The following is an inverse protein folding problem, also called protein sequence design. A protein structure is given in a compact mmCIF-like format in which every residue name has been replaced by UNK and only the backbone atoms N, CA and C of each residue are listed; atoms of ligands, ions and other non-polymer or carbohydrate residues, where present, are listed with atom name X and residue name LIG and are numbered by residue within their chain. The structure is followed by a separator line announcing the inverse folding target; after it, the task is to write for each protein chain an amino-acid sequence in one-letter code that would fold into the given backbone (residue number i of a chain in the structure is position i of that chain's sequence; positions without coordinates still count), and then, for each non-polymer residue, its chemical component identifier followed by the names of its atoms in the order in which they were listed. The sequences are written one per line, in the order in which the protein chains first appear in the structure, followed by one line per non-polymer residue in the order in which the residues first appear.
data_IF_708509542248
#
_entry.id   IF_708509542248
#
_cell.length_a   1.000
_cell.length_b   1.000
_cell.length_c   1.000
_cell.angle_alpha   90.00
_cell.angle_beta   90.00
_cell.angle_gamma   90.00
#
_symmetry.space_group_name_H-M   'P 1'
#
loop_
_entity.id
_entity.type
_entity.pdbx_description
1 polymer ?
#
# COMPACT_ATOMS: atom_id res chain seq x y z
N UNK A 1 11.47 8.43 2.13
CA UNK A 1 9.69 7.52 2.50
C UNK A 1 9.93 6.84 3.28
N UNK A 2 9.69 6.98 5.14
CA UNK A 2 9.92 6.19 5.51
C UNK A 2 9.08 4.69 5.18
N UNK A 3 7.97 4.89 5.23
CA UNK A 3 6.87 3.72 4.67
C UNK A 3 7.53 2.75 3.00
N UNK A 4 8.26 3.76 2.19
CA UNK A 4 9.13 2.24 1.40
C UNK A 4 9.91 1.82 1.66
N UNK A 5 10.83 2.31 2.64
CA UNK A 5 12.19 1.20 3.40
C UNK A 5 11.04 0.37 4.61
N UNK A 6 10.52 0.70 5.17
CA UNK A 6 9.27 -0.31 5.85
C UNK A 6 8.67 -1.46 5.36
N UNK A 7 8.55 -1.33 4.23
CA UNK A 7 8.43 -2.29 2.76
C UNK A 7 9.55 -2.95 1.94
N UNK A 8 10.26 -2.21 1.77
CA UNK A 8 11.49 -3.27 1.84
C UNK A 8 12.43 -4.17 2.81
N UNK A 9 12.19 -3.84 3.78
CA UNK A 9 12.17 -4.65 4.92
C UNK A 9 10.92 -5.98 5.24
N UNK A 10 10.06 -5.49 4.35
CA UNK A 10 8.84 -6.70 4.59
C UNK A 10 9.20 -8.17 4.23
N UNK A 11 10.36 -8.57 3.45
CA UNK A 11 10.69 -9.50 2.54
C UNK A 11 10.00 -10.11 1.41
N UNK A 12 8.73 -8.80 0.92
CA UNK A 12 7.84 -8.94 0.05
C UNK A 12 8.93 -8.60 -1.55
N UNK A 13 8.37 -8.91 -2.34
CA UNK A 13 8.74 -8.89 -3.96
C UNK A 13 8.70 -7.48 -4.67
N UNK A 14 9.71 -6.49 -5.06
CA UNK A 14 9.40 -5.14 -5.88
C UNK A 14 8.69 -5.02 -6.08
N UNK A 15 8.37 -6.26 -7.00
CA UNK A 15 6.84 -6.28 -7.75
C UNK A 15 5.43 -5.77 -6.81
N UNK A 16 5.54 -6.75 -5.99
CA UNK A 16 4.24 -6.67 -5.39
C UNK A 16 4.62 -4.81 -4.29
N UNK A 17 5.63 -5.06 -3.84
CA UNK A 17 5.52 -3.55 -3.29
C UNK A 17 5.23 -2.23 -4.35
N UNK A 18 5.95 -2.31 -5.46
CA UNK A 18 4.87 -1.24 -6.36
C UNK A 18 3.91 -1.31 -6.42
N UNK A 19 3.05 -2.50 -6.45
CA UNK A 19 1.45 -2.50 -6.56
C UNK A 19 0.67 -2.37 -5.56
N UNK A 20 1.34 -2.54 -4.40
CA UNK A 20 1.01 -2.02 -3.29
C UNK A 20 1.20 -0.27 -2.91
N UNK A 21 1.86 -0.10 -3.23
CA UNK A 21 2.25 1.47 -3.51
C UNK A 21 1.29 2.49 -4.35
N UNK A 22 1.20 1.68 -5.82
CA UNK A 22 0.54 2.71 -6.72
C UNK A 22 -1.14 2.38 -6.42
N UNK A 23 -1.37 1.45 -5.29
CA UNK A 23 -2.76 1.13 -4.89
C UNK A 23 -2.89 2.45 -4.12
N UNK A 24 -1.93 2.39 -2.95
CA UNK A 24 -2.15 3.22 -1.47
C UNK A 24 -1.93 4.62 -1.96
N UNK A 25 -0.95 5.00 -2.97
CA UNK A 25 -0.66 6.37 -3.66
C UNK A 25 -2.40 6.99 -4.67
N UNK A 26 -3.06 7.70 -4.13
CA UNK A 26 -4.09 7.87 -5.05
C UNK A 26 -3.82 8.43 -4.91
N UNK A 27 -3.30 9.83 -4.64
CA UNK A 27 -3.28 11.30 -5.14
C UNK A 27 -1.54 11.00 -6.11
N UNK A 28 -0.91 10.08 -6.12
CA UNK A 28 -0.05 10.48 -7.10
C UNK A 28 1.19 11.39 -6.58
N UNK A 29 1.18 11.86 -4.97
CA UNK A 29 1.79 13.12 -4.99
C UNK A 29 3.54 12.22 -4.32
N UNK A 30 3.36 10.82 -4.70
CA UNK A 30 4.54 10.20 -4.48
C UNK A 30 5.04 10.66 -3.00
N UNK A 31 4.04 10.63 -2.10
CA UNK A 31 4.25 10.30 -0.52
C UNK A 31 2.93 9.56 -0.05
N UNK A 32 3.36 8.57 0.99
CA UNK A 32 1.88 8.38 1.62
C UNK A 32 1.88 8.93 3.35
N UNK A 33 0.71 9.44 2.82
CA UNK A 33 -0.04 10.08 3.99
C UNK A 33 -0.58 8.97 4.78
N UNK A 34 -0.79 9.57 6.18
CA UNK A 34 -1.35 8.46 6.94
C UNK A 34 -2.09 7.50 6.88
N UNK A 35 -3.36 8.06 6.09
CA UNK A 35 -4.29 7.39 5.52
C UNK A 35 -4.06 6.29 4.65
N UNK A 36 -3.14 6.59 3.56
CA UNK A 36 -2.48 5.56 2.29
C UNK A 36 -1.23 4.64 3.04
N UNK A 37 -0.89 5.11 4.15
CA UNK A 37 0.34 4.47 4.69
C UNK A 37 -0.31 3.32 5.50
N UNK A 38 -1.81 3.64 6.24
CA UNK A 38 -2.49 2.97 6.77
C UNK A 38 -3.02 1.76 5.72
N UNK A 39 -3.07 1.70 4.61
CA UNK A 39 -4.09 1.30 3.66
C UNK A 39 -3.07 0.03 3.11
N UNK A 40 -1.69 0.93 2.64
CA UNK A 40 -0.53 0.04 2.30
C UNK A 40 -0.22 -0.65 3.21
N UNK A 41 0.13 -0.85 4.22
CA UNK A 41 0.05 -1.57 5.89
C UNK A 41 -0.62 -2.97 5.64
N UNK A 42 -1.90 -2.89 5.25
CA UNK A 42 -2.81 -3.72 5.62
C UNK A 42 -2.70 -4.45 4.44
N UNK A 43 -2.40 -3.82 3.44
CA UNK A 43 -2.00 -4.33 1.49
C UNK A 43 -0.74 -5.36 1.94
N UNK A 44 0.31 -4.90 2.75
CA UNK A 44 1.19 -5.60 2.72
C UNK A 44 0.86 -7.20 4.08
N UNK A 45 0.33 -6.88 5.01
CA UNK A 45 -0.13 -7.71 5.79
C UNK A 45 -0.99 -8.52 5.84
N UNK A 46 -2.25 -8.12 4.15
CA UNK A 46 -2.83 -9.31 3.61
C UNK A 46 -2.16 -9.97 3.02
N UNK A 47 -0.87 -9.74 2.39
CA UNK A 47 0.13 -10.48 0.95
C UNK A 47 1.14 -11.30 1.98
N UNK A 48 1.35 -11.08 3.49
CA UNK A 48 2.24 -11.32 3.98
C UNK A 48 0.92 -13.02 5.04
N UNK A 49 0.03 -12.56 5.26
CA UNK A 49 -0.73 -13.75 5.28
C UNK A 49 -1.19 -14.55 4.70
N UNK A 50 -0.86 -14.45 2.94
CA UNK A 50 -1.10 -15.43 2.05
C UNK A 50 -2.44 -15.09 1.13
N UNK A 51 -2.75 -13.72 0.87
CA UNK A 51 -4.15 -13.35 0.58
C UNK A 51 -3.58 -13.01 -0.55
N UNK A 52 -4.14 -12.98 -1.76
CA UNK A 52 -4.28 -12.18 -3.16
C UNK A 52 -3.77 -10.77 -2.80
N UNK A 53 -3.07 -9.85 -3.49
CA UNK A 53 -3.14 -8.75 -3.17
C UNK A 53 -4.50 -7.99 -4.25
N UNK A 54 -5.46 -7.32 -4.00
CA UNK A 54 -6.63 -6.83 -4.72
C UNK A 54 -6.15 -5.95 -6.19
N UNK A 55 -6.47 -5.87 -7.06
CA UNK A 55 -6.27 -5.50 -8.28
C UNK A 55 -6.70 -4.02 -8.19
N UNK A 56 -7.85 -3.36 -7.29
CA UNK A 56 -8.13 -2.22 -7.05
C UNK A 56 -8.56 -2.21 -5.39
N UNK A 57 -8.13 -0.87 -5.32
CA UNK A 57 -8.42 -1.01 -3.53
C UNK A 57 -9.84 -0.35 -3.60
N UNK A 58 -10.61 -1.54 -3.05
CA UNK A 58 -12.00 -1.14 -2.75
C UNK A 58 -12.45 0.16 -2.32
N UNK A 59 -13.40 0.78 -2.63
CA UNK A 59 -13.88 2.39 -2.26
C UNK A 59 -13.83 2.20 -0.57
N UNK A 60 -13.83 1.71 -0.21
CA UNK A 60 -14.02 1.65 1.54
C UNK A 60 -12.68 2.07 2.44
N UNK A 61 -11.60 1.59 1.64
CA UNK A 61 -10.39 1.87 1.87
C UNK A 61 -9.96 2.94 1.20
N UNK A 62 -10.40 3.84 0.15
CA UNK A 62 -9.88 4.96 -0.28
C UNK A 62 -9.92 5.92 0.76
N UNK A 63 -8.49 6.59 1.22
CA UNK A 63 -9.02 7.16 1.94
C UNK A 63 -9.31 9.20 1.39
N UNK A 64 -10.74 9.31 1.94
CA UNK A 64 -11.12 10.28 1.11
C UNK A 64 -10.22 11.78 1.24
N UNK A 65 -10.05 12.00 -0.23
CA UNK A 65 -9.43 12.90 -0.34
C UNK A 65 -10.92 14.40 -0.45
N UNK A 66 -10.57 15.44 0.53
CA UNK A 66 -11.75 16.34 0.21
C UNK A 66 -11.01 17.36 -1.21
#
# INVERSE_FOLDING_TARGET
NIAKEFFERSHLPTSELSQIWNLSDVNHDGALSLAEFCTAMHLVVLRVNGFELPDELPTQLQPYAP
#
